data_IF_835550200089
#
_entry.id   IF_835550200089
#
_cell.length_a   1.000
_cell.length_b   1.000
_cell.length_c   1.000
_cell.angle_alpha   90.00
_cell.angle_beta   90.00
_cell.angle_gamma   90.00
#
_symmetry.space_group_name_H-M   'P 1'
#
loop_
_entity.id
_entity.type
_entity.pdbx_description
1 polymer ?
#
# COMPACT_ATOMS: atom_id res chain seq x y z
N UNK A 1 -26.53 33.81 -64.09
CA UNK A 1 -26.02 35.55 -63.92
C UNK A 1 -26.53 35.79 -62.08
N UNK A 2 -25.32 36.09 -61.34
CA UNK A 2 -25.54 35.78 -59.83
C UNK A 2 -26.67 36.09 -59.01
N UNK A 3 -26.74 35.57 -58.06
CA UNK A 3 -27.53 36.09 -57.05
C UNK A 3 -27.01 34.28 -55.73
N UNK A 4 -26.84 34.87 -54.76
CA UNK A 4 -26.53 34.44 -53.57
C UNK A 4 -27.58 33.41 -52.55
N UNK A 5 -27.23 32.11 -52.26
CA UNK A 5 -28.29 32.14 -51.28
C UNK A 5 -27.76 30.22 -50.51
N UNK A 6 -26.93 30.15 -49.55
CA UNK A 6 -27.47 28.93 -48.63
C UNK A 6 -26.13 27.90 -48.21
N UNK A 7 -26.02 27.72 -46.81
CA UNK A 7 -25.49 26.82 -46.16
C UNK A 7 -24.35 25.56 -46.43
N UNK A 8 -23.74 25.85 -45.39
CA UNK A 8 -23.73 25.47 -43.89
C UNK A 8 -23.85 24.01 -44.24
N UNK A 9 -22.65 23.44 -44.11
CA UNK A 9 -22.50 22.16 -43.16
C UNK A 9 -21.15 21.93 -43.54
N UNK A 10 -19.80 21.23 -42.27
CA UNK A 10 -18.17 21.31 -42.57
C UNK A 10 -17.95 19.89 -42.94
N UNK A 11 -17.09 20.34 -43.94
CA UNK A 11 -15.52 19.07 -43.80
C UNK A 11 -15.63 17.30 -43.55
N UNK A 12 -15.88 16.49 -44.18
CA UNK A 12 -15.96 15.10 -43.60
C UNK A 12 -14.28 15.22 -43.03
N UNK A 13 -14.27 15.10 -41.66
CA UNK A 13 -12.98 14.04 -41.19
C UNK A 13 -13.39 13.72 -39.88
N UNK A 14 -13.62 12.48 -40.03
CA UNK A 14 -13.58 11.57 -39.44
C UNK A 14 -12.86 11.23 -37.76
N UNK A 15 -13.52 10.62 -37.06
CA UNK A 15 -13.09 9.83 -35.56
C UNK A 15 -13.81 10.89 -34.20
N UNK A 16 -14.61 10.55 -34.21
CA UNK A 16 -14.88 10.28 -32.63
C UNK A 16 -16.01 9.51 -32.49
N UNK A 17 -16.16 7.97 -31.58
CA UNK A 17 -16.48 7.41 -30.79
C UNK A 17 -18.38 7.30 -31.02
N UNK A 18 -18.58 6.09 -30.97
CA UNK A 18 -20.08 5.75 -30.27
C UNK A 18 -20.19 3.99 -30.25
N UNK A 19 -20.89 3.86 -28.91
CA UNK A 19 -20.71 2.65 -28.05
C UNK A 19 -22.04 1.50 -29.05
N UNK A 20 -21.33 0.40 -28.95
CA UNK A 20 -22.68 -0.80 -28.91
C UNK A 20 -22.13 -1.87 -27.84
N UNK A 21 -23.52 -1.46 -27.20
CA UNK A 21 -23.72 -2.49 -26.34
C UNK A 21 -24.09 -4.38 -27.04
N UNK A 22 -23.50 -5.11 -26.31
CA UNK A 22 -23.26 -6.67 -25.92
C UNK A 22 -23.20 -7.05 -24.74
N UNK A 23 -24.06 -7.70 -23.99
CA UNK A 23 -23.98 -8.81 -22.96
C UNK A 23 -25.79 -9.01 -23.33
N UNK A 24 -25.81 -10.52 -23.42
CA UNK A 24 -24.37 -11.97 -22.55
C UNK A 24 -24.83 -13.42 -23.59
N UNK A 25 -23.74 -13.64 -23.87
CA UNK A 25 -23.67 -14.86 -24.41
C UNK A 25 -23.02 -16.07 -23.63
N UNK A 26 -23.92 -17.25 -23.24
CA UNK A 26 -23.77 -18.19 -22.43
C UNK A 26 -23.24 -18.98 -23.33
N UNK A 27 -21.72 -19.36 -23.18
CA UNK A 27 -21.08 -20.28 -23.41
C UNK A 27 -21.12 -21.34 -21.78
N UNK A 28 -22.53 -22.18 -22.30
CA UNK A 28 -22.41 -23.71 -21.03
C UNK A 28 -21.80 -24.62 -21.55
N UNK A 29 -21.37 -25.23 -20.65
CA UNK A 29 -20.66 -27.35 -21.17
C UNK A 29 -18.96 -26.74 -21.62
N UNK A 30 -18.61 -27.52 -20.62
CA UNK A 30 -17.05 -27.60 -20.26
C UNK A 30 -16.77 -28.32 -18.68
N UNK A 31 -17.69 -29.78 -17.94
CA UNK A 31 -17.09 -29.95 -16.85
C UNK A 31 -15.35 -30.44 -16.93
N UNK A 32 -15.22 -29.79 -15.90
CA UNK A 32 -13.69 -30.00 -15.36
C UNK A 32 -13.42 -29.30 -13.85
N UNK A 33 -13.65 -30.52 -13.31
CA UNK A 33 -12.35 -30.17 -12.05
C UNK A 33 -12.96 -28.94 -10.88
N UNK A 34 -14.68 -29.02 -10.57
CA UNK A 34 -14.19 -28.85 -9.15
C UNK A 34 -13.57 -29.56 -8.06
N UNK A 35 -12.32 -29.34 -8.13
CA UNK A 35 -11.68 -30.10 -6.81
C UNK A 35 -12.21 -29.63 -5.43
N UNK A 36 -12.81 -30.45 -4.62
CA UNK A 36 -13.27 -30.02 -3.53
C UNK A 36 -12.21 -29.73 -2.77
N UNK A 37 -13.02 -28.50 -2.02
CA UNK A 37 -12.18 -27.89 -0.76
C UNK A 37 -11.61 -28.96 0.13
N UNK A 38 -10.33 -29.22 -0.44
CA UNK A 38 -9.71 -30.33 1.07
C UNK A 38 -8.62 -29.59 1.61
N UNK A 39 -8.81 -28.03 2.52
CA UNK A 39 -7.45 -27.80 3.19
C UNK A 39 -7.66 -28.01 3.86
N UNK A 40 -7.65 -29.31 4.29
CA UNK A 40 -7.19 -29.99 6.16
C UNK A 40 -6.33 -30.44 5.55
N UNK A 41 -5.18 -30.19 6.30
CA UNK A 41 -3.39 -30.37 6.66
C UNK A 41 -2.49 -30.37 5.52
N UNK A 42 -1.81 -29.27 5.19
CA UNK A 42 -0.46 -29.43 4.66
C UNK A 42 0.14 -29.39 6.19
N UNK A 43 1.26 -30.00 5.62
CA UNK A 43 2.31 -30.37 7.48
C UNK A 43 2.96 -29.12 7.82
N UNK A 44 2.91 -28.04 8.02
CA UNK A 44 3.98 -27.77 8.95
C UNK A 44 5.00 -26.59 7.94
N UNK A 45 4.36 -25.83 6.65
CA UNK A 45 4.99 -24.90 5.95
C UNK A 45 4.79 -23.99 7.06
N UNK A 46 6.18 -23.08 6.94
CA UNK A 46 6.45 -21.85 7.90
C UNK A 46 5.15 -20.67 7.76
N UNK A 47 4.34 -20.46 8.55
CA UNK A 47 3.57 -19.39 8.99
C UNK A 47 4.27 -18.51 8.35
N UNK A 48 5.27 -17.63 7.84
CA UNK A 48 5.74 -16.73 7.38
C UNK A 48 5.74 -17.20 5.91
N UNK A 49 5.90 -18.25 4.86
CA UNK A 49 5.70 -18.21 3.68
C UNK A 49 4.28 -18.46 3.18
N UNK A 50 3.43 -18.98 3.53
CA UNK A 50 2.03 -18.51 3.71
C UNK A 50 1.13 -17.14 4.28
N UNK A 51 2.32 -16.21 4.79
CA UNK A 51 2.36 -14.83 5.10
C UNK A 51 2.84 -13.97 3.30
N UNK A 52 4.21 -14.84 3.10
CA UNK A 52 4.61 -14.07 2.11
C UNK A 52 3.82 -14.35 0.58
N UNK A 53 2.96 -15.44 0.39
CA UNK A 53 2.21 -16.11 -0.80
C UNK A 53 1.00 -15.07 -0.86
N UNK A 54 0.32 -14.69 0.63
CA UNK A 54 -0.82 -13.70 0.41
C UNK A 54 -0.77 -12.69 1.81
N UNK A 55 -0.05 -11.16 1.64
CA UNK A 55 0.04 -10.56 3.03
C UNK A 55 -0.81 -9.73 3.48
N UNK A 56 -1.84 -9.66 2.61
CA UNK A 56 -2.67 -8.11 2.43
C UNK A 56 -3.73 -8.21 3.92
N UNK A 57 -4.44 -9.62 3.97
CA UNK A 57 -5.93 -10.01 4.60
C UNK A 57 -5.25 -9.51 6.34
N UNK A 58 -3.82 -10.48 6.30
CA UNK A 58 -3.22 -10.38 8.06
C UNK A 58 -3.01 -9.23 8.27
N UNK A 59 -2.21 -8.51 7.22
CA UNK A 59 -1.51 -6.85 7.25
C UNK A 59 -2.83 -6.29 7.70
N UNK A 60 -3.92 -5.70 6.43
CA UNK A 60 -4.63 -4.95 7.12
C UNK A 60 -5.79 -5.37 7.91
N UNK A 61 -5.90 -6.53 8.76
CA UNK A 61 -6.63 -6.47 10.10
C UNK A 61 -5.55 -6.28 11.03
N UNK A 62 -4.18 -6.29 11.17
CA UNK A 62 -3.64 -5.63 12.27
C UNK A 62 -3.87 -4.34 12.25
N UNK A 63 -3.65 -3.46 11.16
CA UNK A 63 -3.74 -2.06 10.75
C UNK A 63 -5.17 -1.55 11.55
N UNK A 64 -5.97 -2.07 11.05
CA UNK A 64 -7.11 -2.07 11.39
C UNK A 64 -7.31 -2.34 12.97
N UNK A 65 -7.21 -3.10 13.79
CA UNK A 65 -7.00 -3.43 14.89
C UNK A 65 -6.02 -1.92 15.73
N UNK A 66 -5.33 -1.73 15.84
CA UNK A 66 -4.38 -0.68 15.41
C UNK A 66 -4.87 0.49 15.26
N UNK A 67 -5.48 1.02 14.55
CA UNK A 67 -5.94 2.16 14.36
C UNK A 67 -7.70 2.20 15.65
N UNK A 68 -8.41 0.78 15.71
CA UNK A 68 -9.52 0.92 16.48
C UNK A 68 -8.75 1.37 17.61
N UNK A 69 -7.62 0.67 18.51
CA UNK A 69 -7.24 1.33 19.32
C UNK A 69 -6.28 2.42 19.61
N UNK A 70 -6.41 3.34 18.31
CA UNK A 70 -5.47 4.78 18.79
C UNK A 70 -6.81 5.51 19.11
N UNK A 71 -7.82 4.87 18.19
CA UNK A 71 -8.93 5.75 18.49
C UNK A 71 -9.74 5.50 19.94
N UNK A 72 -9.87 4.44 20.49
CA UNK A 72 -10.17 4.36 21.94
C UNK A 72 -9.65 4.40 22.80
N UNK A 73 -8.24 4.15 22.71
CA UNK A 73 -7.53 4.41 23.95
C UNK A 73 -7.13 6.03 23.89
N UNK A 74 -7.39 6.46 23.30
CA UNK A 74 -6.91 8.23 22.83
C UNK A 74 -8.34 8.92 23.97
N UNK A 75 -7.82 9.78 25.22
CA UNK A 75 -8.59 10.23 25.80
C UNK A 75 -9.05 11.70 25.06
N UNK A 76 -10.28 11.83 25.32
CA UNK A 76 -11.27 13.20 24.16
C UNK A 76 -10.48 14.54 24.30
N UNK A 77 -10.09 14.90 25.35
CA UNK A 77 -9.05 15.99 25.43
C UNK A 77 -8.15 15.97 24.23
N UNK A 78 -7.31 15.01 24.51
CA UNK A 78 -6.20 14.60 23.76
C UNK A 78 -6.83 14.53 22.09
N UNK A 79 -7.74 13.89 21.72
CA UNK A 79 -7.97 14.03 20.69
C UNK A 79 -8.87 15.27 20.17
N UNK A 80 -9.08 16.06 20.53
CA UNK A 80 -9.59 17.20 21.03
C UNK A 80 -8.25 18.18 19.97
N UNK A 81 -7.20 18.31 20.48
CA UNK A 81 -6.22 18.94 20.23
C UNK A 81 -5.43 18.55 19.39
N UNK A 82 -5.01 17.23 19.26
CA UNK A 82 -4.23 16.46 18.15
C UNK A 82 -5.31 15.20 17.32
N UNK A 83 -5.82 15.39 17.02
CA UNK A 83 -6.36 14.76 16.05
C UNK A 83 -5.62 14.36 14.56
N UNK A 84 -5.21 15.58 14.21
CA UNK A 84 -4.75 15.68 13.25
C UNK A 84 -3.24 14.57 12.93
N UNK A 85 -2.59 15.00 14.09
CA UNK A 85 -1.45 14.16 14.55
C UNK A 85 -1.80 12.92 14.14
N UNK A 86 -2.78 12.48 15.37
CA UNK A 86 -2.64 10.90 15.85
C UNK A 86 -3.16 10.77 14.27
N UNK A 87 -4.14 11.00 13.42
CA UNK A 87 -4.73 10.42 11.66
C UNK A 87 -3.19 10.30 11.12
N UNK A 88 -2.54 11.53 11.68
CA UNK A 88 -1.25 11.32 10.46
C UNK A 88 0.02 10.26 11.13
N UNK A 89 0.00 10.06 12.27
CA UNK A 89 1.10 9.06 12.73
C UNK A 89 0.20 7.54 12.46
N UNK A 90 -1.36 7.74 12.34
CA UNK A 90 -1.88 5.81 12.02
C UNK A 90 -1.72 5.83 10.80
N UNK A 91 -1.89 7.07 9.50
CA UNK A 91 -1.24 6.82 7.77
C UNK A 91 0.18 6.62 8.08
N UNK A 92 0.90 6.93 8.89
CA UNK A 92 2.75 6.36 8.26
C UNK A 92 2.52 5.12 9.12
N UNK A 93 1.49 4.91 10.14
CA UNK A 93 1.85 3.33 10.56
C UNK A 93 1.27 2.58 9.16
N UNK A 94 0.06 2.97 8.91
CA UNK A 94 -0.31 2.07 7.54
C UNK A 94 0.88 1.94 6.24
N UNK A 95 1.25 2.94 5.92
CA UNK A 95 2.42 3.07 5.02
C UNK A 95 3.77 2.00 5.45
N UNK A 96 4.16 2.55 6.61
CA UNK A 96 5.09 1.90 7.29
C UNK A 96 4.30 -0.34 7.26
N UNK A 97 3.27 -0.47 7.33
CA UNK A 97 3.38 -1.66 7.07
C UNK A 97 2.77 -2.49 6.11
N UNK A 98 2.45 -1.53 5.12
CA UNK A 98 2.97 -1.62 3.57
C UNK A 98 3.96 -1.98 3.42
N UNK A 99 4.92 -1.06 3.57
CA UNK A 99 6.15 -1.29 3.08
C UNK A 99 7.18 -2.48 3.91
N UNK A 100 6.93 -2.95 4.86
CA UNK A 100 7.19 -4.10 5.51
C UNK A 100 6.38 -5.36 5.17
N UNK A 101 5.32 -5.34 4.87
CA UNK A 101 4.75 -6.28 3.63
C UNK A 101 5.47 -6.88 2.97
N UNK A 102 5.91 -5.40 1.90
CA UNK A 102 6.62 -5.69 0.65
C UNK A 102 7.86 -6.31 0.47
N UNK A 103 8.59 -5.73 2.11
CA UNK A 103 10.11 -6.15 2.40
C UNK A 103 10.18 -7.54 2.74
N UNK A 104 9.22 -7.80 3.50
CA UNK A 104 8.97 -9.57 3.51
C UNK A 104 8.35 -10.75 2.06
N UNK A 105 7.75 -9.52 1.35
CA UNK A 105 7.29 -10.50 0.05
C UNK A 105 9.23 -10.59 -0.87
N UNK A 106 9.77 -9.43 -0.81
CA UNK A 106 11.06 -9.24 -1.39
C UNK A 106 11.68 -10.25 -0.92
N UNK A 107 11.94 -10.30 0.54
CA UNK A 107 12.90 -11.25 1.37
C UNK A 107 12.76 -13.07 0.62
N UNK A 108 11.21 -13.26 0.58
CA UNK A 108 10.58 -14.43 0.14
C UNK A 108 11.22 -14.95 -1.02
N UNK A 109 10.75 -14.01 -1.80
CA UNK A 109 10.77 -14.06 -3.27
C UNK A 109 12.29 -14.03 -3.63
N UNK A 110 12.94 -13.64 -3.29
CA UNK A 110 14.93 -13.70 -3.85
C UNK A 110 15.60 -14.80 -3.04
N UNK A 111 15.53 -15.54 -2.55
CA UNK A 111 15.37 -16.93 -2.19
C UNK A 111 17.47 -16.71 -2.11
N UNK A 112 18.20 -17.69 -2.58
CA UNK A 112 19.63 -16.88 -2.58
C UNK A 112 20.36 -16.05 -2.74
N UNK A 113 19.70 -15.30 -3.61
CA UNK A 113 20.12 -13.97 -4.70
C UNK A 113 20.34 -12.83 -3.56
N UNK A 114 22.04 -11.79 -3.97
CA UNK A 114 21.96 -10.75 -2.93
C UNK A 114 20.90 -9.22 -3.04
N UNK A 115 19.39 -10.03 -3.58
CA UNK A 115 18.24 -9.21 -3.43
C UNK A 115 17.18 -9.22 -2.31
N UNK A 116 18.06 -10.13 -1.42
CA UNK A 116 17.15 -10.81 -0.28
C UNK A 116 17.62 -9.62 1.14
N UNK A 117 18.88 -9.17 0.52
CA UNK A 117 19.55 -8.24 1.37
C UNK A 117 18.64 -6.77 0.93
N UNK A 118 18.05 -6.23 0.22
CA UNK A 118 17.31 -5.16 -0.29
C UNK A 118 16.49 -5.44 0.74
N UNK A 119 15.40 -6.58 1.06
CA UNK A 119 13.76 -6.52 1.85
C UNK A 119 14.18 -6.52 3.36
N UNK A 120 15.51 -7.39 3.91
CA UNK A 120 16.02 -6.74 5.58
C UNK A 120 16.61 -5.15 5.63
N UNK A 121 17.19 -4.74 4.68
CA UNK A 121 17.58 -3.35 4.71
C UNK A 121 16.47 -2.24 4.96
N UNK A 122 15.64 -2.79 3.90
CA UNK A 122 14.42 -1.94 3.64
C UNK A 122 13.77 -2.13 5.17
N UNK A 123 12.96 -3.20 5.56
CA UNK A 123 12.12 -3.58 6.99
C UNK A 123 13.03 -2.61 7.90
N UNK A 124 14.42 -2.81 8.38
CA UNK A 124 15.11 -2.44 9.34
C UNK A 124 14.74 -0.55 9.42
N UNK A 125 15.06 -0.20 7.99
CA UNK A 125 14.94 1.18 8.00
C UNK A 125 13.56 1.89 8.08
N UNK A 126 12.72 1.28 7.41
CA UNK A 126 11.20 1.35 8.04
C UNK A 126 10.69 0.81 8.93
N UNK A 127 11.45 0.38 10.03
CA UNK A 127 10.87 -0.45 11.22
C UNK A 127 11.53 1.18 12.44
N UNK A 128 12.98 1.69 11.78
CA UNK A 128 13.62 2.62 12.53
C UNK A 128 12.66 4.01 12.27
N UNK A 129 11.97 4.19 11.26
CA UNK A 129 11.11 5.43 10.96
C UNK A 129 9.59 5.55 11.73
N UNK A 130 9.58 4.11 11.77
CA UNK A 130 8.19 4.04 12.42
C UNK A 130 8.23 4.42 13.82
N UNK A 131 9.20 3.83 14.18
CA UNK A 131 9.49 4.17 15.72
C UNK A 131 9.87 5.47 16.31
N UNK A 132 10.75 6.09 15.32
CA UNK A 132 11.23 7.57 15.50
C UNK A 132 9.78 8.50 14.92
N UNK A 133 9.25 8.26 14.33
CA UNK A 133 8.33 8.79 13.65
C UNK A 133 7.10 8.98 14.94
N UNK A 134 6.79 7.56 15.70
CA UNK A 134 5.66 7.44 16.66
C UNK A 134 6.25 8.18 18.18
N UNK A 135 7.59 8.11 18.29
CA UNK A 135 7.71 8.22 19.90
C UNK A 135 8.23 10.40 19.33
N UNK A 136 8.41 10.83 18.15
CA UNK A 136 8.89 11.96 18.26
C UNK A 136 7.02 12.69 18.34
N UNK A 137 5.85 11.89 17.20
CA UNK A 137 4.55 12.13 17.53
C UNK A 137 4.23 12.23 19.27
N UNK A 138 4.47 11.59 20.11
CA UNK A 138 4.27 11.67 21.04
C UNK A 138 4.89 12.30 22.23
N UNK A 139 6.06 12.47 21.88
CA UNK A 139 6.77 14.03 22.42
C UNK A 139 6.19 15.27 22.28
N UNK A 140 5.72 15.34 20.41
CA UNK A 140 5.00 16.36 21.03
C UNK A 140 3.61 16.78 21.21
N UNK A 141 3.11 15.32 21.41
CA UNK A 141 1.94 15.58 22.17
C UNK A 141 2.21 15.70 24.04
N UNK A 142 2.87 15.32 24.36
CA UNK A 142 3.28 15.76 25.62
C UNK A 142 4.04 16.82 26.07
N UNK A 143 5.21 17.16 25.57
CA UNK A 143 6.25 18.46 26.00
C UNK A 143 6.02 19.31 24.54
N UNK A 144 5.26 19.13 23.66
CA UNK A 144 5.23 20.18 22.53
C UNK A 144 6.15 20.41 22.22
N UNK A 145 7.25 19.53 21.41
CA UNK A 145 8.68 19.61 21.34
C UNK A 145 9.15 18.19 21.01
N UNK A 146 10.14 18.22 19.83
CA UNK A 146 10.64 17.30 19.11
C UNK A 146 11.75 16.61 20.19
N UNK A 147 11.50 15.37 19.86
CA UNK A 147 12.13 14.20 20.95
C UNK A 147 14.05 14.71 20.18
N UNK A 148 14.12 14.83 19.11
CA UNK A 148 15.79 15.50 18.59
C UNK A 148 15.87 17.20 18.99
N UNK A 149 16.96 17.03 20.20
CA UNK A 149 17.06 18.41 20.14
C UNK A 149 17.77 19.00 18.57
N UNK A 150 17.15 21.06 19.09
CA UNK A 150 17.67 21.52 17.58
C UNK A 150 16.60 21.14 16.86
N UNK A 151 15.69 20.33 16.39
CA UNK A 151 14.30 20.48 15.65
C UNK A 151 13.16 20.96 15.98
N UNK A 152 12.72 22.35 15.77
CA UNK A 152 11.34 22.86 15.66
C UNK A 152 10.05 22.76 15.87
N UNK A 153 10.28 21.12 14.34
CA UNK A 153 9.21 21.03 13.74
C UNK A 153 8.78 18.89 13.38
N UNK A 154 7.41 18.85 13.34
CA UNK A 154 7.28 17.40 13.53
C UNK A 154 8.03 16.89 12.64
N UNK A 155 8.55 15.36 13.00
CA UNK A 155 9.60 14.58 11.71
C UNK A 155 8.29 13.84 11.01
N UNK A 156 7.12 13.83 11.42
CA UNK A 156 6.43 12.94 11.01
C UNK A 156 6.31 13.20 9.47
N UNK A 157 6.13 14.83 8.24
CA UNK A 157 6.41 14.50 7.16
C UNK A 157 7.70 14.23 6.71
N UNK A 158 8.68 14.71 7.12
CA UNK A 158 9.85 13.92 6.76
C UNK A 158 9.95 12.25 6.65
N UNK A 159 9.77 11.54 7.83
CA UNK A 159 9.24 10.21 8.25
C UNK A 159 8.50 9.42 6.49
N UNK A 160 7.19 10.68 6.49
CA UNK A 160 6.20 9.82 5.55
C UNK A 160 7.23 9.74 4.19
N UNK A 161 7.64 11.05 3.61
CA UNK A 161 8.34 10.91 2.82
C UNK A 161 9.63 9.89 1.99
N UNK A 162 10.27 9.94 3.39
CA UNK A 162 11.20 8.53 3.36
C UNK A 162 10.41 6.88 3.07
N UNK A 163 9.42 7.11 3.57
CA UNK A 163 8.89 5.56 3.78
C UNK A 163 7.88 5.58 2.12
N UNK A 164 7.09 6.48 1.67
CA UNK A 164 6.94 6.46 0.72
C UNK A 164 8.08 5.74 -0.54
N UNK A 165 9.51 7.01 -0.52
CA UNK A 165 10.71 6.49 -1.44
C UNK A 165 10.96 5.30 -1.06
N UNK A 166 11.15 4.35 -0.26
CA UNK A 166 10.84 3.06 0.35
C UNK A 166 10.33 2.14 -0.39
N UNK A 167 8.96 2.12 -0.34
CA UNK A 167 8.03 1.46 -1.33
C UNK A 167 8.37 1.36 -2.28
N UNK A 168 8.45 2.76 -3.29
CA UNK A 168 8.84 3.26 -4.78
C UNK A 168 9.84 2.28 -4.98
N UNK A 169 10.66 2.17 -4.44
CA UNK A 169 12.25 1.54 -4.61
C UNK A 169 12.08 0.14 -4.68
N UNK A 170 11.26 -0.49 -3.50
CA UNK A 170 10.94 -2.07 -3.56
C UNK A 170 10.24 -2.63 -4.34
N UNK A 171 9.19 -1.50 -5.13
CA UNK A 171 8.07 -1.50 -6.03
C UNK A 171 9.00 -2.06 -7.77
N UNK A 172 9.75 -0.64 -7.54
CA UNK A 172 10.35 -0.82 -8.45
C UNK A 172 11.60 -2.27 -8.98
N UNK A 173 12.29 -2.49 -7.44
CA UNK A 173 12.89 -3.66 -7.54
C UNK A 173 12.08 -4.98 -7.71
N UNK A 174 10.92 -5.16 -7.20
CA UNK A 174 10.22 -6.39 -7.07
C UNK A 174 10.02 -6.22 -9.44
N UNK A 175 9.71 -5.16 -9.77
CA UNK A 175 8.99 -5.36 -11.32
C UNK A 175 10.13 -5.25 -12.06
N UNK A 176 11.51 -5.40 -11.81
CA UNK A 176 12.71 -5.38 -12.75
C UNK A 176 13.61 -6.80 -12.47
N UNK A 177 13.15 -7.09 -11.33
CA UNK A 177 14.06 -8.09 -10.84
C UNK A 177 13.21 -9.33 -10.43
N UNK A 178 12.40 -9.20 -10.34
CA UNK A 178 10.85 -9.97 -10.05
C UNK A 178 10.51 -10.86 -11.26
N UNK A 179 11.46 -12.05 -11.71
CA UNK A 179 11.37 -12.51 -13.44
C UNK A 179 10.16 -13.58 -12.50
N UNK A 180 9.49 -14.36 -13.38
CA UNK A 180 8.53 -15.25 -13.28
C UNK A 180 8.84 -16.28 -12.44
N UNK A 181 7.77 -16.58 -11.51
CA UNK A 181 8.36 -17.89 -10.48
C UNK A 181 8.71 -18.99 -11.17
N UNK A 182 9.61 -19.81 -11.00
CA UNK A 182 10.18 -20.78 -11.81
C UNK A 182 9.98 -22.05 -10.80
#
# INVERSE_FOLDING_TARGET
>A
MNSDEDTFFEDDSDEEEEEEDDFPDVVEAGDGDYDPITALDEPGEGRLEKFASDPWPPTTFVLVVIGLAIVLLTPPDLWALFNYFLIANYFMIILGGAAIAFSLVTWNRAGTHRLRWAGVTNLVLVGALLIVSTLDTFSWMVNVRSIIPGVDTPLITLTLVLVVFSIYSLWVIQRNFGGPKR
#
